data_IF_650909192271
#
_entry.id   IF_650909192271
#
_cell.length_a   1.000
_cell.length_b   1.000
_cell.length_c   1.000
_cell.angle_alpha   90.00
_cell.angle_beta   90.00
_cell.angle_gamma   90.00
#
_symmetry.space_group_name_H-M   'P 1'
#
loop_
_entity.id
_entity.type
_entity.pdbx_description
1 polymer ?
#
# COMPACT_ATOMS: atom_id res chain seq x y z
N UNK A 1 -11.91 -6.29 5.37
CA UNK A 1 -12.23 -4.59 4.74
C UNK A 1 -11.64 -4.22 3.62
N UNK A 2 -12.02 -4.30 2.57
CA UNK A 2 -11.32 -3.81 1.13
C UNK A 2 -11.47 -2.62 0.61
N UNK A 3 -10.54 -2.25 0.07
CA UNK A 3 -10.75 -0.78 -0.06
C UNK A 3 -9.70 -0.06 -1.55
N UNK A 4 -10.01 1.06 -2.16
CA UNK A 4 -8.99 1.61 -3.06
C UNK A 4 -8.56 2.68 -2.10
N UNK A 5 -7.04 3.20 -2.87
CA UNK A 5 -6.63 4.46 -2.37
C UNK A 5 -5.89 5.11 -3.38
N UNK A 6 -5.80 6.02 -3.43
CA UNK A 6 -5.11 7.21 -4.79
C UNK A 6 -4.90 8.23 -3.69
N UNK A 7 -3.33 8.92 -3.89
CA UNK A 7 -2.29 9.68 -3.36
C UNK A 7 -1.62 10.30 -4.93
N UNK A 8 -2.15 11.38 -5.15
CA UNK A 8 -1.35 12.49 -5.94
C UNK A 8 -0.23 13.27 -5.09
N UNK A 9 0.77 13.05 -5.46
CA UNK A 9 2.25 14.08 -5.10
C UNK A 9 2.13 15.37 -5.97
N UNK A 10 2.85 16.28 -5.19
CA UNK A 10 2.77 17.40 -5.96
C UNK A 10 3.85 17.44 -7.16
N UNK A 11 4.92 16.33 -7.30
CA UNK A 11 6.07 16.40 -8.22
C UNK A 11 5.67 15.57 -9.11
N UNK A 12 4.39 15.41 -9.73
CA UNK A 12 3.87 14.64 -10.75
C UNK A 12 3.79 12.93 -10.51
N UNK A 13 4.05 12.50 -9.36
CA UNK A 13 4.04 11.32 -9.29
C UNK A 13 2.45 11.02 -8.35
N UNK A 14 2.13 10.02 -9.03
CA UNK A 14 0.95 9.16 -9.03
C UNK A 14 0.79 7.88 -8.83
N UNK A 15 0.00 7.54 -7.13
CA UNK A 15 0.20 6.12 -6.47
C UNK A 15 -1.25 6.19 -6.39
N UNK A 16 -1.61 4.74 -6.49
CA UNK A 16 -2.74 4.12 -6.62
C UNK A 16 -2.47 2.63 -6.60
N UNK A 17 -3.26 2.31 -5.40
CA UNK A 17 -3.61 1.27 -4.28
C UNK A 17 -5.25 0.50 -4.78
N UNK A 18 -4.58 -1.11 -4.38
CA UNK A 18 -5.68 -1.36 -3.88
C UNK A 18 -5.69 -2.77 -2.46
N UNK A 19 -5.98 -2.21 -1.91
CA UNK A 19 -5.61 -3.16 0.07
C UNK A 19 -6.75 -3.79 0.35
N UNK A 20 -6.68 -5.14 1.00
CA UNK A 20 -7.71 -5.97 1.50
C UNK A 20 -6.94 -6.64 2.86
N UNK A 21 -8.18 -6.23 4.32
CA UNK A 21 -7.25 -6.38 5.30
C UNK A 21 -8.73 -7.66 5.87
N UNK A 22 -7.84 -8.89 6.30
CA UNK A 22 -8.94 -9.88 6.92
C UNK A 22 -8.61 -10.18 8.26
N UNK A 23 -9.10 -9.82 9.47
CA UNK A 23 -9.38 -9.92 10.85
C UNK A 23 -9.63 -11.29 10.79
N UNK A 24 -8.77 -11.92 12.27
CA UNK A 24 -9.36 -12.86 12.55
C UNK A 24 -9.00 -12.76 14.57
N UNK A 25 -9.66 -12.46 15.32
CA UNK A 25 -9.50 -12.49 16.45
C UNK A 25 -8.61 -10.76 16.91
N UNK A 26 -7.12 -11.47 17.79
CA UNK A 26 -6.43 -10.11 17.55
C UNK A 26 -5.54 -9.89 16.43
N UNK A 27 -5.60 -10.50 15.53
CA UNK A 27 -4.35 -10.76 14.05
C UNK A 27 -5.47 -10.42 13.40
N UNK A 28 -4.59 -9.56 12.78
CA UNK A 28 -5.62 -9.43 10.80
C UNK A 28 -3.97 -9.67 9.91
N UNK A 29 -4.32 -10.37 8.78
CA UNK A 29 -3.86 -10.37 7.83
C UNK A 29 -4.20 -8.99 6.46
N UNK A 30 -2.93 -8.70 5.65
CA UNK A 30 -3.00 -7.57 5.44
C UNK A 30 -2.28 -8.25 3.89
N UNK A 31 -3.60 -7.82 2.62
CA UNK A 31 -2.50 -7.84 1.23
C UNK A 31 -2.75 -6.55 0.34
N UNK A 32 -1.57 -5.56 0.25
CA UNK A 32 -1.79 -4.45 -0.56
C UNK A 32 -0.82 -4.37 -1.83
N UNK A 33 -1.65 -4.16 -2.78
CA UNK A 33 -0.99 -3.79 -3.95
C UNK A 33 -0.98 -2.56 -4.78
N UNK A 34 0.33 -1.71 -4.96
CA UNK A 34 0.64 -0.51 -5.13
C UNK A 34 1.14 -0.47 -6.68
N UNK A 35 0.62 0.62 -7.51
CA UNK A 35 1.49 0.98 -8.50
C UNK A 35 1.73 2.06 -8.09
N UNK A 36 2.60 2.44 -8.07
CA UNK A 36 3.39 4.02 -8.39
C UNK A 36 4.08 4.47 -9.83
N UNK A 37 3.53 5.69 -10.65
CA UNK A 37 3.39 6.30 -11.48
C UNK A 37 4.55 7.20 -11.22
N UNK A 38 6.09 7.27 -11.24
CA UNK A 38 6.84 7.86 -11.00
C UNK A 38 7.23 8.85 -12.82
N UNK A 39 6.61 10.10 -12.96
CA UNK A 39 7.25 10.93 -14.30
C UNK A 39 8.55 11.87 -13.83
N UNK A 40 9.64 11.19 -13.99
CA UNK A 40 10.91 11.10 -14.19
C UNK A 40 10.65 12.96 -14.83
N UNK A 41 11.13 14.42 -14.36
CA UNK A 41 11.65 15.51 -14.89
C UNK A 41 12.27 15.75 -16.46
N UNK A 42 13.23 14.65 -16.23
CA UNK A 42 13.86 14.23 -17.83
C UNK A 42 13.84 12.46 -17.54
N UNK A 43 13.58 12.02 -18.63
CA UNK A 43 13.54 10.55 -18.86
C UNK A 43 13.09 9.60 -18.98
N UNK A 44 12.62 8.32 -19.03
CA UNK A 44 11.73 7.60 -19.63
C UNK A 44 10.23 7.26 -17.76
N UNK A 45 9.54 7.19 -18.47
CA UNK A 45 8.44 7.03 -17.09
C UNK A 45 8.53 5.54 -16.89
N UNK A 46 8.62 5.72 -15.11
CA UNK A 46 8.32 3.62 -15.58
C UNK A 46 7.21 3.77 -13.60
N UNK A 47 7.00 2.71 -14.18
CA UNK A 47 5.53 2.18 -13.59
C UNK A 47 5.83 1.26 -12.54
N UNK A 48 6.35 0.97 -11.11
CA UNK A 48 7.26 0.07 -10.48
C UNK A 48 5.81 -0.25 -9.71
N UNK A 49 5.49 -2.02 -9.47
CA UNK A 49 4.56 -2.69 -9.12
C UNK A 49 4.65 -3.31 -7.99
N UNK A 50 4.70 -3.20 -6.65
CA UNK A 50 4.35 -3.80 -5.58
C UNK A 50 4.02 -4.38 -5.10
N UNK A 51 3.59 -5.44 -4.59
CA UNK A 51 2.59 -6.30 -3.70
C UNK A 51 2.99 -6.42 -2.40
N UNK A 52 2.89 -5.99 -1.26
CA UNK A 52 2.81 -5.79 0.32
C UNK A 52 2.32 -7.61 0.50
N UNK A 53 2.14 -8.28 1.66
CA UNK A 53 1.68 -9.40 2.19
C UNK A 53 1.78 -8.81 3.57
N UNK A 54 0.97 -8.78 4.79
CA UNK A 54 1.47 -9.08 5.95
C UNK A 54 0.69 -9.58 7.25
N UNK A 55 1.10 -9.90 8.28
CA UNK A 55 0.41 -10.63 9.44
C UNK A 55 0.57 -9.35 10.19
N UNK A 56 -0.61 -8.49 10.72
CA UNK A 56 -0.56 -7.62 12.03
C UNK A 56 -0.70 -8.11 13.31
N UNK A 57 0.15 -8.47 14.30
CA UNK A 57 -0.24 -9.25 15.67
C UNK A 57 0.57 -7.92 16.65
N UNK A 58 -0.86 -7.31 17.09
CA UNK A 58 -0.71 -6.56 17.92
C UNK A 58 -0.03 -7.02 19.34
N UNK A 59 0.93 -6.25 19.64
CA UNK A 59 1.82 -6.53 21.02
C UNK A 59 1.31 -5.56 22.18
N UNK A 60 0.11 -6.13 22.26
CA UNK A 60 -0.34 -6.15 23.84
C UNK A 60 0.62 -6.26 24.65
N UNK A 61 1.69 -5.07 24.85
CA UNK A 61 2.60 -5.04 26.64
C UNK A 61 1.66 -4.81 27.32
N UNK A 62 0.94 -5.70 27.96
CA UNK A 62 0.25 -5.56 29.32
C UNK A 62 1.28 -5.05 30.48
N UNK A 63 0.96 -3.93 30.57
CA UNK A 63 1.97 -3.20 31.91
C UNK A 63 0.18 -2.75 33.06
#
# INVERSE_FOLDING_TARGET
MAGFWFEKDVHTTFKAGAGAEVGFGNISGYLEYNLNFISPEEGDSYMPMNLMAGIRVPLKFGL
#
